data_IF_187602666376
#
_entry.id   IF_187602666376
#
_cell.length_a   1.000
_cell.length_b   1.000
_cell.length_c   1.000
_cell.angle_alpha   90.00
_cell.angle_beta   90.00
_cell.angle_gamma   90.00
#
_symmetry.space_group_name_H-M   'P 1'
#
loop_
_entity.id
_entity.type
_entity.pdbx_description
1 polymer ?
#
# COMPACT_ATOMS: atom_id res chain seq x y z
N UNK A 1 -11.39 -0.69 21.74
CA UNK A 1 -12.48 1.10 20.95
C UNK A 1 -13.69 0.46 20.90
N UNK A 2 -14.41 0.86 21.24
CA UNK A 2 -16.08 0.84 20.53
C UNK A 2 -16.25 1.26 19.29
N UNK A 3 -15.91 0.42 18.15
CA UNK A 3 -16.35 1.43 17.00
C UNK A 3 -17.84 1.50 16.77
N UNK A 4 -17.74 2.46 15.55
CA UNK A 4 -19.10 3.11 15.39
C UNK A 4 -19.15 1.85 14.38
N UNK A 5 -20.96 1.41 14.39
CA UNK A 5 -21.39 0.54 13.70
C UNK A 5 -20.97 0.64 11.72
N UNK A 6 -20.32 0.08 11.02
CA UNK A 6 -20.31 -0.27 9.88
C UNK A 6 -22.12 -0.36 8.97
N UNK A 7 -22.40 1.26 8.29
CA UNK A 7 -23.75 1.20 7.51
C UNK A 7 -23.73 0.35 6.67
N UNK A 8 -24.41 -0.93 6.69
CA UNK A 8 -24.77 -2.25 6.00
C UNK A 8 -25.21 -0.95 4.36
N UNK A 9 -26.03 -0.55 4.63
CA UNK A 9 -26.71 0.15 3.23
C UNK A 9 -26.88 1.76 3.25
N UNK A 10 -25.55 2.29 3.37
CA UNK A 10 -24.99 3.40 3.18
C UNK A 10 -25.08 3.80 1.34
N UNK A 11 -25.72 5.17 1.29
CA UNK A 11 -25.88 5.90 -0.15
C UNK A 11 -24.44 5.86 -0.32
N UNK A 12 -23.57 6.36 0.69
CA UNK A 12 -21.87 6.51 0.59
C UNK A 12 -21.27 5.16 1.30
N UNK A 13 -20.93 4.39 0.77
CA UNK A 13 -20.36 3.68 1.59
C UNK A 13 -18.99 3.79 2.01
N UNK A 14 -18.07 3.14 2.69
CA UNK A 14 -16.56 3.41 2.80
C UNK A 14 -15.85 3.62 1.75
N UNK A 15 -14.74 4.13 1.54
CA UNK A 15 -14.06 4.57 0.14
C UNK A 15 -12.88 3.36 0.60
N UNK A 16 -13.21 2.77 -0.98
CA UNK A 16 -11.89 1.29 -0.85
C UNK A 16 -10.93 1.70 -1.51
N UNK A 17 -9.61 1.94 -1.19
CA UNK A 17 -8.27 2.15 -2.63
C UNK A 17 -7.71 1.16 -2.47
N UNK A 18 -7.85 0.77 -3.65
CA UNK A 18 -7.28 -0.83 -4.51
C UNK A 18 -5.74 -0.51 -3.69
N UNK A 19 -5.30 -1.70 -3.75
CA UNK A 19 -3.81 -2.37 -3.55
C UNK A 19 -3.12 -2.40 -5.31
N UNK A 20 -2.39 -1.69 -5.40
CA UNK A 20 -1.88 -1.67 -6.62
C UNK A 20 -0.81 -2.70 -7.28
N UNK A 21 -0.39 -2.81 -6.13
CA UNK A 21 0.74 -3.92 -5.90
C UNK A 21 1.13 -5.28 -6.80
N UNK A 22 -1.06 -5.62 -6.52
CA UNK A 22 -1.05 -7.01 -7.42
C UNK A 22 -1.18 -6.98 -8.73
N UNK A 23 -1.15 -5.74 -9.17
CA UNK A 23 -1.41 -5.59 -11.08
C UNK A 23 -0.19 -5.04 -11.60
N UNK A 24 1.17 -3.98 -10.96
CA UNK A 24 1.72 -3.58 -11.03
C UNK A 24 3.17 -4.32 -10.76
N UNK A 25 3.24 -5.48 -11.42
CA UNK A 25 4.57 -6.64 -11.58
C UNK A 25 5.54 -5.64 -11.81
N UNK A 26 6.03 -4.65 -12.34
CA UNK A 26 6.82 -3.87 -12.59
C UNK A 26 7.50 -3.21 -11.12
N UNK A 27 6.65 -3.22 -10.21
CA UNK A 27 7.07 -2.19 -8.99
C UNK A 27 7.44 -3.21 -8.15
N UNK A 28 8.84 -3.11 -7.65
CA UNK A 28 9.47 -3.85 -6.66
C UNK A 28 8.94 -4.23 -5.49
N UNK A 29 8.81 -5.00 -5.08
CA UNK A 29 8.21 -5.63 -3.11
C UNK A 29 9.01 -4.88 -2.46
N UNK A 30 8.40 -3.49 -1.33
CA UNK A 30 9.20 -3.22 -0.04
C UNK A 30 9.85 -4.38 0.47
N UNK A 31 11.30 -4.39 0.67
CA UNK A 31 12.09 -5.58 0.95
C UNK A 31 12.41 -5.32 2.59
N UNK A 32 11.76 -4.90 3.32
CA UNK A 32 11.71 -4.69 5.13
C UNK A 32 13.07 -4.40 5.50
N UNK A 33 13.71 -3.64 4.81
CA UNK A 33 15.62 -3.72 5.01
C UNK A 33 15.68 -1.89 5.14
N UNK A 34 14.50 -1.13 5.57
CA UNK A 34 14.66 0.27 5.86
C UNK A 34 14.34 1.18 5.16
N UNK A 35 13.04 1.95 5.30
CA UNK A 35 12.36 3.10 4.92
C UNK A 35 12.86 4.20 4.28
N UNK A 36 13.66 5.07 4.36
CA UNK A 36 14.33 6.19 3.85
C UNK A 36 15.15 5.00 2.94
N UNK A 37 15.98 4.45 2.83
CA UNK A 37 17.22 4.09 1.56
C UNK A 37 16.44 3.31 0.12
N UNK A 38 14.67 2.22 0.28
CA UNK A 38 13.85 1.97 -0.24
C UNK A 38 14.23 2.36 -1.51
N UNK A 39 13.73 3.58 -2.29
CA UNK A 39 13.41 4.35 -3.03
C UNK A 39 14.74 3.46 -4.13
N UNK A 40 15.95 4.34 -3.59
CA UNK A 40 17.51 3.93 -4.54
C UNK A 40 18.07 2.79 -4.26
N UNK A 41 17.34 1.74 -3.54
CA UNK A 41 17.65 0.19 -3.73
C UNK A 41 16.59 -0.55 -4.93
N UNK A 42 15.51 -0.14 -4.74
CA UNK A 42 14.51 -0.15 -5.72
C UNK A 42 14.77 0.66 -7.26
N UNK A 43 15.87 1.41 -7.15
CA UNK A 43 16.16 1.83 -8.73
C UNK A 43 15.69 3.51 -8.79
N UNK A 44 14.93 4.13 -7.74
CA UNK A 44 13.78 5.51 -7.97
C UNK A 44 15.31 6.29 -7.58
N UNK A 45 15.26 7.58 -8.57
CA UNK A 45 16.01 8.57 -8.08
C UNK A 45 14.72 9.00 -6.74
N UNK A 46 14.56 9.69 -5.48
CA UNK A 46 13.94 10.17 -4.92
C UNK A 46 13.67 11.86 -5.57
N UNK A 47 14.62 12.66 -5.84
CA UNK A 47 14.38 13.76 -6.13
C UNK A 47 13.48 13.95 -6.99
N UNK A 48 13.04 13.14 -8.33
CA UNK A 48 12.52 12.94 -9.16
C UNK A 48 10.71 12.44 -8.68
N UNK A 49 11.17 11.90 -7.86
CA UNK A 49 9.47 11.24 -7.07
C UNK A 49 8.71 12.35 -6.63
N UNK A 50 9.58 13.68 -5.95
CA UNK A 50 9.03 14.77 -5.23
C UNK A 50 9.19 15.53 -6.16
N UNK A 51 10.17 15.73 -7.39
CA UNK A 51 9.97 16.91 -8.19
C UNK A 51 8.51 16.57 -9.24
N UNK A 52 8.54 15.26 -9.79
CA UNK A 52 7.07 15.46 -10.50
C UNK A 52 7.24 15.02 -12.12
N UNK A 53 7.69 16.34 -12.84
CA UNK A 53 7.94 15.79 -14.32
C UNK A 53 8.71 15.19 -14.74
N UNK A 54 9.87 14.77 -14.38
CA UNK A 54 11.12 14.42 -14.11
C UNK A 54 10.62 12.51 -14.59
N UNK A 55 9.70 12.06 -13.77
CA UNK A 55 9.17 10.61 -13.96
C UNK A 55 8.97 9.86 -15.56
N UNK A 56 9.60 8.66 -16.10
CA UNK A 56 9.64 8.39 -17.32
C UNK A 56 8.69 7.56 -17.21
N UNK A 57 7.80 7.18 -15.85
CA UNK A 57 7.27 5.58 -15.69
C UNK A 57 6.27 6.20 -15.81
N UNK A 58 5.13 5.07 -16.07
CA UNK A 58 3.85 4.93 -16.16
C UNK A 58 3.30 5.57 -14.93
N UNK A 59 1.93 6.91 -14.56
CA UNK A 59 1.40 7.45 -13.35
C UNK A 59 0.99 6.16 -12.23
N UNK A 60 0.45 5.03 -12.84
CA UNK A 60 -0.08 3.31 -12.09
C UNK A 60 1.34 3.10 -11.20
N UNK A 61 2.35 2.81 -12.63
CA UNK A 61 3.88 2.20 -11.64
C UNK A 61 4.52 3.50 -10.94
N UNK A 62 4.65 4.75 -10.98
CA UNK A 62 4.73 5.44 -10.24
C UNK A 62 3.98 5.53 -8.96
N UNK A 63 2.22 5.55 -8.85
CA UNK A 63 1.32 5.15 -7.56
C UNK A 63 1.63 4.16 -6.64
N UNK A 64 2.02 2.81 -7.46
CA UNK A 64 2.03 1.76 -7.02
C UNK A 64 3.34 1.39 -6.43
N UNK A 65 4.39 1.71 -7.16
CA UNK A 65 5.69 1.99 -5.86
C UNK A 65 5.69 3.13 -5.06
N UNK A 66 5.42 4.23 -4.90
CA UNK A 66 4.55 4.94 -3.81
C UNK A 66 3.74 4.56 -2.72
N UNK A 67 2.99 3.81 -2.85
CA UNK A 67 1.81 2.83 -2.44
C UNK A 67 3.00 1.57 -1.35
N UNK A 68 3.83 1.30 -2.31
CA UNK A 68 4.77 0.12 -1.63
C UNK A 68 5.37 0.98 -0.43
N UNK A 69 6.29 1.90 -1.08
CA UNK A 69 6.93 2.58 -0.03
C UNK A 69 6.71 3.48 0.83
N UNK A 70 5.58 4.14 0.76
CA UNK A 70 4.85 5.17 2.05
C UNK A 70 3.80 4.70 2.39
N UNK A 71 3.27 3.23 2.00
CA UNK A 71 1.53 2.68 3.39
C UNK A 71 2.74 1.63 3.73
N UNK A 72 3.16 0.52 2.79
CA UNK A 72 3.64 -0.55 3.91
C UNK A 72 5.20 -0.39 4.33
N UNK A 73 5.60 0.29 3.16
CA UNK A 73 7.45 0.89 4.06
C UNK A 73 6.89 1.58 5.31
N UNK A 74 6.14 2.22 6.01
CA UNK A 74 5.97 3.09 7.01
C UNK A 74 5.11 2.42 7.93
N UNK A 75 4.17 1.61 7.72
CA UNK A 75 3.95 0.30 8.42
C UNK A 75 4.87 -0.51 8.98
N UNK A 76 5.82 -0.78 8.05
CA UNK A 76 7.00 -2.30 8.11
C UNK A 76 7.61 -1.04 9.72
N UNK A 77 8.26 -0.34 9.09
CA UNK A 77 9.07 0.53 10.34
C UNK A 77 8.19 1.09 11.45
N UNK A 78 7.36 1.05 11.17
CA UNK A 78 6.69 1.58 12.89
C UNK A 78 6.55 0.56 13.47
N UNK A 79 6.39 -0.84 12.64
CA UNK A 79 6.34 -2.32 13.40
C UNK A 79 7.54 -3.10 13.75
N UNK A 80 8.94 -2.06 13.63
CA UNK A 80 10.05 -2.15 13.93
C UNK A 80 10.73 -3.43 12.79
N UNK A 81 10.37 -3.68 11.78
CA UNK A 81 10.08 -4.80 10.83
C UNK A 81 9.97 -5.95 11.66
N UNK A 82 9.23 -6.15 12.47
CA UNK A 82 9.21 -7.08 13.00
C UNK A 82 8.21 -8.50 12.20
N UNK A 83 7.35 -8.16 11.04
CA UNK A 83 6.71 -9.25 10.45
C UNK A 83 7.21 -8.92 8.82
N UNK A 84 6.81 -10.02 8.29
CA UNK A 84 7.17 -10.11 6.93
C UNK A 84 6.65 -9.44 5.77
N UNK A 85 6.86 -9.10 4.74
CA UNK A 85 5.78 -8.38 4.19
C UNK A 85 4.80 -9.45 3.60
N UNK A 86 5.02 -10.29 2.99
CA UNK A 86 3.71 -11.04 3.40
C UNK A 86 3.15 -11.40 4.11
N UNK A 87 2.96 -11.32 5.56
CA UNK A 87 2.00 -11.22 6.68
C UNK A 87 1.61 -10.10 6.76
N UNK A 88 2.09 -8.90 6.30
CA UNK A 88 1.73 -7.02 6.30
C UNK A 88 0.62 -7.07 5.29
N UNK A 89 1.04 -7.86 3.94
CA UNK A 89 0.01 -7.78 2.76
C UNK A 89 -1.33 -8.56 3.00
N UNK A 90 -0.92 -9.55 3.53
CA UNK A 90 -2.40 -10.95 4.06
C UNK A 90 -3.11 -10.01 5.14
N UNK A 91 -2.27 -9.15 6.11
CA UNK A 91 -3.26 -8.61 7.31
C UNK A 91 -3.98 -7.50 6.75
N UNK A 92 -3.47 -6.61 6.01
CA UNK A 92 -3.89 -5.02 5.45
C UNK A 92 -3.95 -5.30 4.35
N UNK A 93 -4.31 -6.55 3.27
CA UNK A 93 -5.44 -6.36 2.11
C UNK A 93 -6.63 -7.29 1.72
N UNK A 94 -7.27 -7.14 1.25
CA UNK A 94 -8.46 -8.28 0.89
C UNK A 94 -9.19 -7.90 -0.29
N UNK A 95 -9.31 -8.99 -0.96
CA UNK A 95 -10.21 -8.86 -2.43
C UNK A 95 -11.94 -7.98 -1.35
N UNK A 96 -11.98 -7.10 -2.84
CA UNK A 96 -12.93 -6.43 -2.40
C UNK A 96 -14.63 -7.03 -2.39
N UNK A 97 -15.89 -6.79 -2.21
CA UNK A 97 -16.94 -7.27 -2.23
C UNK A 97 -17.87 -7.16 -3.26
N UNK A 98 -17.33 -5.54 -3.58
CA UNK A 98 -18.00 -5.33 -4.80
C UNK A 98 -17.17 -4.45 -5.96
N UNK A 99 -16.30 -4.26 -6.25
CA UNK A 99 -15.31 -4.70 -7.01
C UNK A 99 -14.58 -5.28 -7.45
N UNK A 100 -14.46 -6.76 -7.01
CA UNK A 100 -13.43 -7.45 -7.59
C UNK A 100 -11.76 -7.24 -7.16
N UNK A 101 -11.92 -5.66 -6.94
CA UNK A 101 -9.82 -5.55 -6.87
C UNK A 101 -9.57 -6.23 -5.62
N UNK A 102 -8.30 -5.78 -5.53
CA UNK A 102 -7.52 -5.93 -4.12
C UNK A 102 -7.78 -4.74 -3.57
N UNK A 103 -7.81 -4.53 -2.29
CA UNK A 103 -8.32 -3.43 -1.22
C UNK A 103 -7.21 -3.39 -0.55
N UNK A 104 -6.47 -2.29 0.39
CA UNK A 104 -6.21 -2.63 1.66
C UNK A 104 -7.19 -1.97 2.46
N UNK A 105 -7.29 -2.47 4.03
CA UNK A 105 -7.97 -2.52 4.46
C UNK A 105 -7.62 -2.72 5.93
N UNK A 106 -8.08 -2.24 7.22
CA UNK A 106 -7.76 -2.69 8.66
C UNK A 106 -8.22 -3.96 9.18
N UNK A 107 -9.57 -4.85 8.44
CA UNK A 107 -10.68 -5.46 8.89
C UNK A 107 -10.05 -6.64 9.63
N UNK A 108 -8.91 -7.20 9.00
CA UNK A 108 -8.64 -8.60 9.83
C UNK A 108 -7.81 -8.10 11.21
N UNK A 109 -7.26 -6.56 11.71
CA UNK A 109 -7.13 -6.24 12.83
C UNK A 109 -7.98 -6.26 13.95
N UNK A 110 -9.01 -6.14 13.45
CA UNK A 110 -10.47 -5.28 14.08
C UNK A 110 -11.02 -6.57 15.05
N UNK A 111 -10.40 -7.96 14.66
CA UNK A 111 -11.33 -9.13 15.13
C UNK A 111 -10.33 -9.89 16.13
#
# INVERSE_FOLDING_TARGET
>A
MDHLPLLKDSDFPPLEVEYLGRNEQSVLHYDNHGFTDFPTRAGWNKQDLFDGPRISQPSRTVAAFIQQWLYFGLLSAFLNHGYSMHTLLEAFTRLSGTSDQWIITTHRIEQ
#
